data_IF_208000124833
#
_entry.id   IF_208000124833
#
_cell.length_a   1.000
_cell.length_b   1.000
_cell.length_c   1.000
_cell.angle_alpha   90.00
_cell.angle_beta   90.00
_cell.angle_gamma   90.00
#
_symmetry.space_group_name_H-M   'P 1'
#
loop_
_entity.id
_entity.type
_entity.pdbx_description
1 polymer ?
#
# COMPACT_ATOMS: atom_id res chain seq x y z
N UNK A 1 17.74 27.03 17.41
CA UNK A 1 17.38 26.45 18.59
C UNK A 1 15.69 26.29 18.34
N UNK A 2 15.19 28.36 18.22
CA UNK A 2 13.61 28.02 18.13
C UNK A 2 13.08 27.70 17.69
N UNK A 3 13.61 27.92 16.31
CA UNK A 3 13.02 26.99 14.98
C UNK A 3 12.46 25.90 15.04
N UNK A 4 13.54 25.05 15.50
CA UNK A 4 13.82 23.46 15.96
C UNK A 4 12.75 23.29 16.94
N UNK A 5 12.59 23.95 17.94
CA UNK A 5 11.14 23.74 19.56
C UNK A 5 9.64 24.29 18.28
N UNK A 6 9.85 24.93 17.62
CA UNK A 6 8.26 25.31 16.96
C UNK A 6 7.93 24.00 15.95
N UNK A 7 8.86 23.68 15.42
CA UNK A 7 8.24 22.95 14.30
C UNK A 7 8.00 21.14 15.13
N UNK A 8 8.85 21.08 16.43
CA UNK A 8 8.83 19.97 17.38
C UNK A 8 7.22 20.35 17.51
N UNK A 9 6.90 21.16 17.92
CA UNK A 9 5.46 21.85 18.40
C UNK A 9 4.49 21.58 17.83
N UNK A 10 4.74 22.23 15.98
CA UNK A 10 3.97 21.89 15.02
C UNK A 10 3.50 20.36 14.83
N UNK A 11 4.13 19.47 15.01
CA UNK A 11 4.71 18.20 14.87
C UNK A 11 3.56 17.45 15.74
N UNK A 12 3.75 17.50 16.74
CA UNK A 12 2.47 17.21 18.31
C UNK A 12 1.42 17.51 17.94
N UNK A 13 0.77 18.38 17.27
CA UNK A 13 -0.38 18.74 16.83
C UNK A 13 -1.02 18.04 15.74
N UNK A 14 -0.41 17.30 14.84
CA UNK A 14 -0.65 16.65 13.97
C UNK A 14 -1.06 15.46 14.36
N UNK A 15 -0.36 15.11 15.08
CA UNK A 15 -0.85 13.70 15.58
C UNK A 15 -2.12 13.21 16.18
N UNK A 16 -2.38 12.57 16.13
CA UNK A 16 -4.00 12.45 16.57
C UNK A 16 -3.87 11.15 17.82
N UNK A 17 -4.11 11.10 18.93
CA UNK A 17 -3.95 10.62 19.84
C UNK A 17 -5.11 9.15 19.82
N UNK A 18 -4.22 7.97 18.94
CA UNK A 18 -4.65 6.72 18.59
C UNK A 18 -4.44 6.06 18.87
N UNK A 19 -4.75 4.59 19.96
CA UNK A 19 -4.33 3.58 20.01
C UNK A 19 -4.06 2.86 19.26
N UNK A 20 -2.92 1.89 19.54
CA UNK A 20 -2.60 1.03 18.35
C UNK A 20 -3.10 -0.34 17.88
N UNK A 21 -4.07 -0.51 18.69
CA UNK A 21 -5.69 -1.40 18.54
C UNK A 21 -6.75 -0.96 17.62
N UNK A 22 -6.90 0.47 18.04
CA UNK A 22 -7.63 1.14 17.12
C UNK A 22 -7.23 1.42 15.68
N UNK A 23 -6.04 1.32 15.49
CA UNK A 23 -5.14 1.83 14.64
C UNK A 23 -4.86 0.20 13.36
N UNK A 24 -4.55 -0.68 14.27
CA UNK A 24 -4.89 -1.90 13.60
C UNK A 24 -6.59 -2.13 13.44
N UNK A 25 -7.09 -2.05 14.10
CA UNK A 25 -8.76 -2.64 13.72
C UNK A 25 -9.15 -1.52 12.51
N UNK A 26 -9.03 -0.59 12.67
CA UNK A 26 -9.88 0.38 11.65
C UNK A 26 -8.84 0.78 10.29
N UNK A 27 -7.72 0.43 10.43
CA UNK A 27 -6.95 0.43 8.66
C UNK A 27 -7.60 -0.72 8.39
N UNK A 28 -8.12 -0.34 6.88
CA UNK A 28 -8.21 -0.60 5.86
C UNK A 28 -7.40 0.39 4.42
N UNK A 29 -8.01 -0.48 3.28
CA UNK A 29 -7.24 -0.29 2.08
C UNK A 29 -8.17 0.79 1.67
N UNK A 30 -7.71 2.07 1.48
CA UNK A 30 -8.56 3.24 0.77
C UNK A 30 -7.87 2.84 -0.62
N UNK A 31 -9.76 3.36 -1.13
CA UNK A 31 -9.57 3.53 -2.69
C UNK A 31 -10.00 4.91 -3.20
N UNK A 32 -10.62 5.33 -2.42
CA UNK A 32 -10.33 7.05 -2.68
C UNK A 32 -10.28 8.02 -1.98
N UNK A 33 -9.44 9.18 -2.44
CA UNK A 33 -8.75 10.08 -1.31
C UNK A 33 -9.09 11.58 -2.14
N UNK A 34 -9.09 11.98 -0.65
CA UNK A 34 -9.50 13.86 -0.78
C UNK A 34 -8.33 14.38 -1.98
N UNK A 35 -8.30 15.18 -2.61
CA UNK A 35 -7.13 16.21 -2.69
C UNK A 35 -6.01 17.40 -1.79
N UNK A 36 -6.72 17.05 -0.58
CA UNK A 36 -6.25 17.71 0.54
C UNK A 36 -4.62 17.31 0.67
N UNK A 37 -3.64 18.26 0.45
CA UNK A 37 -2.63 17.79 0.05
C UNK A 37 -1.70 17.74 1.79
N UNK A 38 -0.73 16.68 1.36
CA UNK A 38 0.35 16.07 2.83
C UNK A 38 1.30 16.77 2.48
N UNK A 39 1.93 17.39 3.76
CA UNK A 39 3.01 18.09 3.20
C UNK A 39 4.08 16.89 3.62
N UNK A 40 5.29 17.31 3.02
CA UNK A 40 6.81 16.34 3.04
C UNK A 40 7.11 16.40 4.71
N UNK A 41 7.30 16.91 5.45
CA UNK A 41 7.26 16.68 6.57
C UNK A 41 6.53 16.00 7.26
N UNK A 42 5.25 15.45 7.08
CA UNK A 42 3.99 14.71 7.40
C UNK A 42 4.12 13.44 7.29
N UNK A 43 5.32 12.92 6.11
CA UNK A 43 5.29 11.60 4.97
C UNK A 43 6.81 11.99 5.86
N UNK A 44 7.98 12.23 6.48
CA UNK A 44 8.59 12.15 6.78
C UNK A 44 8.85 11.57 7.90
N UNK A 45 8.09 11.86 8.73
CA UNK A 45 7.87 11.91 10.32
C UNK A 45 7.26 10.56 9.88
N UNK A 46 6.00 10.08 9.18
CA UNK A 46 5.20 8.59 8.77
C UNK A 46 6.82 7.78 9.11
N UNK A 47 7.45 7.85 7.97
CA UNK A 47 8.60 7.28 7.34
C UNK A 47 9.42 7.09 8.56
N UNK A 48 9.82 8.14 9.51
CA UNK A 48 10.57 7.79 10.36
C UNK A 48 10.53 7.26 11.73
N UNK A 49 8.94 7.11 12.11
CA UNK A 49 8.39 5.99 13.03
C UNK A 49 8.27 4.51 12.30
N UNK A 50 8.10 4.78 10.56
CA UNK A 50 8.23 3.28 10.46
C UNK A 50 9.29 2.56 10.21
N UNK A 51 10.71 3.84 10.55
CA UNK A 51 12.13 3.06 10.44
C UNK A 51 12.18 1.88 11.62
N UNK A 52 11.14 1.89 12.50
CA UNK A 52 11.30 0.76 13.76
C UNK A 52 10.75 -0.44 13.33
N UNK A 53 10.30 -0.48 12.30
CA UNK A 53 10.13 -2.23 12.23
C UNK A 53 11.41 -3.22 12.30
N UNK A 54 10.76 -3.74 13.06
CA UNK A 54 12.15 -4.98 12.89
C UNK A 54 13.04 -5.93 11.53
N UNK A 55 13.85 -6.26 11.53
CA UNK A 55 14.37 -7.07 10.09
C UNK A 55 15.08 -8.52 10.70
N UNK A 56 15.32 -9.48 10.20
CA UNK A 56 16.23 -10.44 10.30
C UNK A 56 17.76 -10.12 10.86
N UNK A 57 18.23 -10.13 11.64
CA UNK A 57 19.32 -9.43 12.12
C UNK A 57 19.94 -8.02 11.92
N UNK A 58 18.42 -6.98 11.80
CA UNK A 58 18.78 -5.86 11.66
C UNK A 58 19.14 -5.48 10.30
N UNK A 59 18.71 -6.08 9.27
CA UNK A 59 19.44 -5.87 7.32
C UNK A 59 18.31 -4.83 7.42
N UNK A 60 17.43 -4.86 7.58
CA UNK A 60 16.48 -3.43 6.84
C UNK A 60 16.40 -3.16 5.49
N UNK A 61 15.95 -4.26 4.93
CA UNK A 61 16.44 -4.18 3.39
C UNK A 61 14.83 -3.74 2.41
N UNK A 62 14.72 -2.87 2.91
CA UNK A 62 14.03 -1.77 2.02
C UNK A 62 14.47 -0.69 1.60
N UNK A 63 13.63 0.11 1.05
CA UNK A 63 13.87 1.14 0.41
C UNK A 63 12.73 2.04 0.34
N UNK A 64 12.17 3.59 0.09
CA UNK A 64 10.63 4.09 -0.16
C UNK A 64 11.28 5.22 -1.41
N UNK A 65 10.54 5.52 -2.83
CA UNK A 65 10.33 6.17 -3.38
C UNK A 65 9.36 7.03 -3.38
N UNK A 66 9.37 7.94 -2.32
CA UNK A 66 8.27 9.19 -2.51
C UNK A 66 7.94 9.73 -3.63
N UNK A 67 6.36 9.81 -4.52
CA UNK A 67 6.67 11.23 -5.36
C UNK A 67 5.02 11.88 -5.37
N UNK A 68 4.69 12.89 -5.47
CA UNK A 68 3.44 13.78 -5.69
C UNK A 68 3.54 14.95 -7.07
N UNK A 69 2.59 15.34 -7.16
CA UNK A 69 2.68 16.51 -8.27
C UNK A 69 2.74 15.97 -9.80
N UNK A 70 3.76 16.81 -10.11
CA UNK A 70 3.75 16.72 -11.47
C UNK A 70 5.07 15.16 -12.03
N UNK A 71 5.49 14.44 -10.87
CA UNK A 71 6.70 13.75 -11.14
C UNK A 71 5.28 12.46 -10.74
N UNK A 72 4.76 12.12 -10.11
CA UNK A 72 3.63 11.24 -9.95
C UNK A 72 2.57 10.92 -10.74
N UNK A 73 2.03 12.62 -11.75
CA UNK A 73 0.89 12.04 -12.67
C UNK A 73 2.31 11.88 -14.12
N UNK A 74 3.14 12.21 -14.29
CA UNK A 74 4.41 11.39 -14.98
C UNK A 74 4.52 10.00 -15.22
N UNK A 75 4.50 9.42 -14.21
CA UNK A 75 4.61 8.06 -13.45
C UNK A 75 3.22 7.38 -14.15
N UNK A 76 2.03 8.02 -13.70
CA UNK A 76 0.33 7.45 -13.69
C UNK A 76 0.00 7.66 -15.27
N UNK A 77 0.96 8.73 -16.05
CA UNK A 77 0.40 8.78 -17.58
C UNK A 77 1.10 7.68 -18.75
N UNK A 78 1.94 7.57 -18.01
CA UNK A 78 2.79 6.62 -18.80
C UNK A 78 2.76 5.24 -18.59
N UNK A 79 2.17 4.42 -16.80
CA UNK A 79 2.22 3.27 -17.04
C UNK A 79 0.37 3.18 -17.35
N UNK A 80 -0.66 4.33 -17.73
CA UNK A 80 -1.88 4.10 -18.05
C UNK A 80 -1.83 3.76 -19.70
N UNK A 81 -1.12 4.75 -20.73
CA UNK A 81 -0.24 4.05 -21.57
C UNK A 81 -0.04 2.90 -22.11
N UNK A 82 0.77 2.42 -21.17
CA UNK A 82 1.12 1.06 -21.38
C UNK A 82 0.02 -0.24 -20.84
N UNK A 83 -0.77 -0.18 -19.98
CA UNK A 83 -1.64 -0.87 -19.31
C UNK A 83 -2.60 -0.09 -20.66
N UNK A 84 -3.15 0.76 -21.04
CA UNK A 84 -3.90 0.75 -22.36
C UNK A 84 -3.78 -0.36 -23.60
N UNK A 85 -2.16 -0.50 -23.81
CA UNK A 85 -1.85 -1.05 -25.27
C UNK A 85 -1.69 -2.90 -24.49
N UNK A 86 -1.88 -3.36 -23.23
CA UNK A 86 -1.44 -4.53 -23.04
C UNK A 86 -0.20 -4.76 -23.01
N UNK A 87 1.26 -3.52 -22.40
CA UNK A 87 2.58 -3.81 -22.54
C UNK A 87 2.82 -3.88 -21.24
N UNK A 88 2.97 -5.07 -20.03
CA UNK A 88 3.35 -4.55 -18.45
C UNK A 88 4.58 -5.22 -18.82
N UNK A 89 5.28 -4.40 -18.01
CA UNK A 89 7.10 -4.30 -17.50
C UNK A 89 7.41 -4.93 -16.39
N UNK A 90 6.58 -6.50 -15.74
CA UNK A 90 7.40 -6.42 -14.84
C UNK A 90 8.61 -7.04 -14.59
N UNK A 91 9.12 -7.18 -13.20
CA UNK A 91 10.52 -7.87 -13.22
C UNK A 91 10.00 -9.44 -13.09
N UNK A 92 11.04 -10.18 -14.04
CA UNK A 92 10.72 -11.42 -14.77
C UNK A 92 11.41 -12.62 -13.82
N UNK A 93 12.60 -12.18 -12.81
CA UNK A 93 12.96 -13.55 -12.32
C UNK A 93 12.37 -13.91 -10.83
N UNK A 94 10.93 -13.39 -10.82
CA UNK A 94 9.69 -13.96 -10.04
C UNK A 94 8.54 -13.61 -10.05
N UNK A 95 7.49 -14.50 -9.76
CA UNK A 95 6.23 -14.27 -10.07
C UNK A 95 5.71 -13.75 -8.61
N UNK A 96 4.94 -12.81 -8.61
CA UNK A 96 4.14 -12.36 -7.42
C UNK A 96 3.48 -13.16 -7.45
N UNK A 97 2.45 -13.49 -8.17
CA UNK A 97 1.54 -14.45 -7.26
C UNK A 97 1.59 -16.07 -7.94
N UNK A 98 1.45 -16.93 -7.89
CA UNK A 98 1.54 -18.23 -8.09
C UNK A 98 0.38 -18.57 -8.85
N UNK A 99 0.14 -19.28 -9.94
CA UNK A 99 -0.98 -19.52 -11.12
C UNK A 99 -2.47 -20.36 -10.47
N UNK A 100 -1.46 -21.17 -10.03
CA UNK A 100 -2.31 -22.12 -9.09
C UNK A 100 -2.36 -21.89 -7.64
N UNK A 101 -3.96 -20.77 -7.73
CA UNK A 101 -4.56 -20.76 -6.40
C UNK A 101 -5.47 -21.89 -5.84
N UNK A 102 -5.50 -22.19 -4.45
CA UNK A 102 -6.36 -22.96 -3.58
C UNK A 102 -7.39 -22.30 -3.18
N UNK A 103 -8.39 -23.11 -3.56
CA UNK A 103 -9.79 -22.48 -3.95
C UNK A 103 -9.89 -21.85 -2.82
N UNK A 104 -9.60 -21.74 -1.34
CA UNK A 104 -9.67 -20.80 -0.42
C UNK A 104 -9.19 -19.49 -0.35
N UNK A 105 -7.83 -19.40 -1.00
CA UNK A 105 -7.39 -18.20 -1.48
C UNK A 105 -7.86 -17.47 -2.61
N UNK A 106 -8.19 -18.27 -3.25
CA UNK A 106 -9.10 -17.95 -4.91
C UNK A 106 -10.33 -17.36 -4.63
N UNK A 107 -11.27 -17.87 -3.68
CA UNK A 107 -12.55 -17.64 -3.18
C UNK A 107 -12.22 -16.50 -2.67
N UNK A 108 -11.46 -15.99 -1.72
CA UNK A 108 -11.31 -14.73 -0.16
C UNK A 108 -10.86 -13.83 -1.54
N UNK A 109 -9.86 -13.74 -2.57
CA UNK A 109 -9.82 -13.26 -3.77
C UNK A 109 -10.69 -12.32 -4.37
N UNK A 110 -11.79 -13.97 -4.60
CA UNK A 110 -13.19 -12.96 -5.50
C UNK A 110 -13.80 -12.38 -4.66
N UNK A 111 -14.04 -12.88 -3.12
CA UNK A 111 -14.92 -12.12 -2.75
C UNK A 111 -14.38 -10.61 -2.06
N UNK A 112 -13.63 -10.62 -2.08
CA UNK A 112 -12.92 -9.17 -2.28
C UNK A 112 -13.21 -7.65 -3.19
N UNK A 113 -12.51 -9.26 -4.24
CA UNK A 113 -12.96 -8.27 -5.70
C UNK A 113 -14.22 -7.68 -5.98
N UNK A 114 -15.09 -8.65 -5.82
CA UNK A 114 -16.98 -9.14 -5.91
C UNK A 114 -17.16 -7.84 -4.96
N UNK A 115 -16.53 -7.80 -3.77
CA UNK A 115 -17.65 -6.70 -2.67
C UNK A 115 -17.54 -5.83 -3.16
N UNK A 116 -16.13 -5.00 -3.97
CA UNK A 116 -15.77 -3.80 -4.48
C UNK A 116 -16.49 -3.93 -5.90
N UNK A 117 -17.03 -4.19 -6.32
CA UNK A 117 -17.67 -4.03 -7.96
C UNK A 117 -19.00 -4.21 -7.48
N UNK A 118 -19.63 -4.70 -6.87
CA UNK A 118 -20.60 -4.61 -6.31
C UNK A 118 -21.20 -2.94 -5.63
N UNK A 119 -20.41 -2.37 -4.77
CA UNK A 119 -20.46 -1.43 -4.14
C UNK A 119 -20.51 -0.14 -5.23
N UNK A 120 -19.72 -0.40 -6.31
CA UNK A 120 -19.35 0.28 -7.28
C UNK A 120 -20.62 0.24 -8.35
N UNK A 121 -21.67 -0.69 -8.62
CA UNK A 121 -22.64 -1.37 -9.33
C UNK A 121 -22.00 -1.72 -10.71
N UNK A 122 -21.18 -2.17 -10.54
CA UNK A 122 -19.85 -3.06 -11.57
C UNK A 122 -20.52 -4.34 -11.75
N UNK A 123 -21.29 -4.74 -12.46
CA UNK A 123 -21.64 -6.43 -13.04
C UNK A 123 -20.79 -7.20 -13.34
N UNK A 124 -21.01 -8.33 -13.27
CA UNK A 124 -20.29 -9.19 -13.60
C UNK A 124 -19.79 -9.65 -14.96
N UNK A 125 -19.10 -9.64 -15.74
CA UNK A 125 -18.61 -9.14 -17.36
C UNK A 125 -19.32 -7.93 -17.93
N UNK A 126 -19.34 -6.73 -17.05
CA UNK A 126 -18.38 -5.51 -17.28
C UNK A 126 -17.26 -5.43 -17.66
N UNK A 127 -16.68 -5.37 -18.44
CA UNK A 127 -15.28 -5.16 -18.86
C UNK A 127 -14.85 -4.16 -18.66
N UNK A 128 -15.64 -2.93 -19.30
CA UNK A 128 -15.00 -1.85 -19.37
C UNK A 128 -15.22 -1.09 -17.81
N UNK A 129 -16.33 -1.45 -17.23
CA UNK A 129 -16.11 -0.88 -15.49
C UNK A 129 -15.06 -1.35 -14.64
N UNK A 130 -14.83 -2.90 -14.76
CA UNK A 130 -13.93 -3.45 -14.30
C UNK A 130 -12.29 -2.62 -14.94
N UNK A 131 -12.08 -2.29 -16.20
CA UNK A 131 -10.57 -1.59 -16.44
C UNK A 131 -10.84 -0.52 -15.56
N UNK A 132 -11.79 0.40 -16.02
CA UNK A 132 -11.67 2.07 -15.30
C UNK A 132 -11.59 1.78 -13.57
N UNK A 133 -12.16 0.71 -13.41
CA UNK A 133 -12.00 0.77 -11.54
C UNK A 133 -10.73 0.23 -11.51
N UNK A 134 -9.81 -1.09 -12.39
CA UNK A 134 -8.36 -1.37 -12.29
C UNK A 134 -7.44 -0.33 -12.71
N UNK A 135 -7.27 0.62 -13.23
CA UNK A 135 -7.07 1.67 -13.55
C UNK A 135 -6.48 2.61 -12.78
N UNK A 136 -7.71 2.49 -11.47
CA UNK A 136 -7.34 3.26 -10.80
C UNK A 136 -6.18 3.35 -9.87
N UNK A 137 -5.84 2.48 -9.86
CA UNK A 137 -4.47 1.86 -9.19
C UNK A 137 -3.55 2.75 -9.20
N UNK A 138 -3.31 2.89 -10.94
CA UNK A 138 -2.44 3.61 -11.38
C UNK A 138 -2.15 5.31 -11.09
N UNK A 139 -3.64 5.86 -10.61
CA UNK A 139 -3.41 7.01 -10.16
C UNK A 139 -3.86 7.26 -8.89
N UNK A 140 -3.42 5.95 -7.96
CA UNK A 140 -2.73 5.66 -6.59
C UNK A 140 -4.75 6.22 -5.93
N UNK A 141 -5.44 6.12 -6.78
CA UNK A 141 -7.01 6.34 -6.04
C UNK A 141 -7.31 7.63 -5.85
N UNK A 142 -6.26 8.48 -6.63
CA UNK A 142 -6.49 9.69 -6.92
C UNK A 142 -5.67 10.29 -5.18
N UNK A 143 -5.04 9.71 -4.70
CA UNK A 143 -4.01 10.13 -3.10
C UNK A 143 -3.34 10.81 -4.03
N UNK A 144 -3.40 12.46 -2.95
CA UNK A 144 -1.81 13.32 -3.16
C UNK A 144 -0.26 12.70 -3.41
N UNK A 145 -0.12 11.63 -2.53
CA UNK A 145 0.98 11.12 -2.58
C UNK A 145 1.30 9.80 -3.03
N UNK A 146 1.63 9.56 -3.63
CA UNK A 146 2.12 7.80 -4.09
C UNK A 146 3.60 7.70 -3.32
N UNK A 147 4.35 5.97 -3.01
CA UNK A 147 5.02 5.42 -2.68
C UNK A 147 5.46 4.43 -3.59
N UNK A 148 6.37 4.05 -3.90
CA UNK A 148 7.00 3.07 -3.78
C UNK A 148 8.22 1.74 -3.45
N UNK A 149 7.95 0.87 -2.38
CA UNK A 149 8.81 0.57 -2.05
C UNK A 149 9.61 -0.97 -2.63
N UNK A 150 10.65 -0.67 -2.50
CA UNK A 150 11.32 -1.49 -3.36
C UNK A 150 12.40 -2.59 -1.96
N UNK A 151 13.31 -3.33 -2.84
CA UNK A 151 14.37 -4.17 -1.59
C UNK A 151 15.41 -4.46 -3.24
N UNK A 152 16.62 -4.84 -2.21
CA UNK A 152 17.76 -5.27 -3.55
C UNK A 152 16.99 -6.51 -4.01
N UNK A 153 16.97 -6.44 -5.21
CA UNK A 153 16.38 -8.30 -6.12
C UNK A 153 17.70 -9.32 -5.41
N UNK A 154 18.64 -8.92 -5.02
CA UNK A 154 19.51 -10.55 -4.73
C UNK A 154 19.07 -10.83 -3.09
N UNK A 155 18.02 -10.37 -2.98
CA UNK A 155 17.77 -10.84 -1.05
C UNK A 155 16.71 -11.96 -1.58
N UNK A 156 16.53 -12.68 -0.41
CA UNK A 156 16.15 -13.58 -0.44
C UNK A 156 14.44 -13.80 0.55
N UNK A 157 13.43 -14.40 0.45
CA UNK A 157 12.15 -14.65 0.97
C UNK A 157 11.75 -13.82 2.41
N UNK A 158 13.35 -13.89 3.07
CA UNK A 158 13.35 -13.20 4.48
C UNK A 158 13.21 -11.73 4.25
N UNK A 159 13.50 -11.26 3.72
CA UNK A 159 13.59 -9.91 3.12
C UNK A 159 12.19 -9.34 3.00
N UNK A 160 11.57 -9.85 1.97
CA UNK A 160 10.30 -9.61 1.44
C UNK A 160 9.66 -10.05 2.33
N UNK A 161 9.38 -10.47 3.25
CA UNK A 161 8.96 -10.73 4.53
C UNK A 161 9.09 -9.25 5.57
N UNK A 162 10.50 -9.39 5.70
CA UNK A 162 10.97 -7.92 6.72
C UNK A 162 10.34 -6.63 5.73
N UNK A 163 10.10 -6.17 4.62
CA UNK A 163 9.82 -5.38 3.94
C UNK A 163 8.29 -5.80 3.86
N UNK A 164 7.16 -6.68 4.15
CA UNK A 164 5.79 -6.83 4.29
C UNK A 164 5.86 -5.93 5.62
N UNK A 165 6.42 -6.33 6.80
CA UNK A 165 6.37 -5.39 8.41
C UNK A 165 6.49 -4.25 8.02
N UNK A 166 7.30 -3.95 7.44
CA UNK A 166 7.85 -2.21 6.78
C UNK A 166 6.49 -1.54 6.53
N UNK A 167 5.98 -2.15 5.63
CA UNK A 167 4.81 -1.69 4.69
C UNK A 167 3.65 -1.72 5.67
N UNK A 168 3.63 -2.36 6.12
CA UNK A 168 2.51 -2.81 7.49
C UNK A 168 2.63 -1.46 8.31
N UNK A 169 3.91 -0.86 8.83
CA UNK A 169 4.35 -0.44 9.70
C UNK A 169 4.15 0.71 9.21
N UNK A 170 4.20 1.26 8.02
CA UNK A 170 4.14 2.91 7.34
C UNK A 170 2.42 2.91 7.63
N UNK A 171 1.65 1.78 6.95
CA UNK A 171 -0.35 1.91 6.73
C UNK A 171 -0.29 2.25 8.54
N UNK A 172 -0.05 1.84 9.70
CA UNK A 172 -0.14 2.03 11.30
C UNK A 172 0.40 3.16 11.38
N UNK A 173 1.03 3.87 11.03
CA UNK A 173 1.65 5.18 11.02
C UNK A 173 1.13 5.94 10.76
N UNK A 174 0.72 5.82 9.61
CA UNK A 174 -0.23 6.73 8.72
C UNK A 174 -1.97 7.03 9.55
N UNK A 175 -2.14 6.04 10.39
CA UNK A 175 -3.28 6.09 11.21
C UNK A 175 -3.31 7.43 11.98
N UNK A 176 -2.00 7.47 12.99
CA UNK A 176 -1.93 8.53 14.31
C UNK A 176 -1.25 9.55 13.52
N UNK A 177 -1.58 10.04 12.15
CA UNK A 177 -1.91 11.21 11.37
C UNK A 177 -3.11 11.66 11.13
N UNK A 178 -4.19 10.45 11.14
CA UNK A 178 -5.13 11.00 10.37
C UNK A 178 -5.45 10.63 9.11
N UNK A 179 -4.42 10.43 8.69
CA UNK A 179 -3.64 9.65 7.10
C UNK A 179 -4.29 7.89 6.88
N UNK A 180 -5.03 7.99 5.49
CA UNK A 180 -5.16 6.49 5.34
C UNK A 180 -4.17 5.91 3.94
N UNK A 181 -4.23 4.43 3.59
CA UNK A 181 -3.15 4.36 2.50
C UNK A 181 -4.02 3.18 2.21
N UNK A 182 -3.48 2.66 0.55
CA UNK A 182 -3.63 1.77 0.00
C UNK A 182 -2.54 0.59 -0.65
N UNK A 183 -2.13 -0.16 0.05
CA UNK A 183 -1.08 -0.85 -0.49
C UNK A 183 -1.68 -1.41 -2.21
N UNK A 184 -0.33 -1.53 -3.07
CA UNK A 184 -0.77 -1.65 -4.51
C UNK A 184 0.10 -2.54 -5.16
N UNK A 185 -0.22 -3.35 -5.25
CA UNK A 185 0.32 -4.54 -6.16
C UNK A 185 0.43 -4.21 -7.57
N UNK A 186 -0.81 -3.91 -7.90
CA UNK A 186 -1.02 -3.40 -9.22
C UNK A 186 0.67 -2.88 -10.41
N UNK A 187 1.21 -2.36 -9.33
CA UNK A 187 2.26 -1.41 -9.97
C UNK A 187 3.27 -2.33 -10.50
N UNK A 188 3.61 -3.75 -9.67
CA UNK A 188 4.49 -4.12 -9.83
C UNK A 188 4.47 -5.10 -11.63
N UNK A 189 3.57 -4.79 -12.33
CA UNK A 189 3.34 -5.16 -13.55
C UNK A 189 4.10 -3.82 -14.66
N UNK A 190 4.58 -3.15 -14.08
CA UNK A 190 5.08 -1.75 -14.78
C UNK A 190 6.04 -0.98 -13.90
N UNK A 191 7.02 -2.37 -13.50
CA UNK A 191 8.27 -1.60 -12.80
C UNK A 191 9.17 -1.01 -13.51
N UNK A 192 9.01 -1.05 -15.27
CA UNK A 192 10.23 -0.06 -15.72
C UNK A 192 9.83 1.38 -15.55
N UNK A 193 9.00 1.96 -15.83
CA UNK A 193 8.77 3.29 -15.76
C UNK A 193 8.63 3.97 -14.49
N UNK A 194 8.14 3.23 -13.11
CA UNK A 194 8.29 3.87 -12.25
C UNK A 194 10.15 4.05 -11.85
N UNK A 195 10.73 3.21 -12.56
CA UNK A 195 12.20 3.10 -11.84
C UNK A 195 13.26 4.34 -12.39
N UNK A 196 12.71 4.21 -14.08
CA UNK A 196 13.07 5.55 -14.71
C UNK A 196 13.10 6.75 -14.44
N UNK A 197 11.73 7.01 -13.58
CA UNK A 197 10.81 8.28 -13.24
C UNK A 197 11.56 8.70 -12.10
N UNK A 198 12.23 7.66 -10.74
CA UNK A 198 12.58 7.90 -9.64
C UNK A 198 13.64 7.97 -9.82
N UNK A 199 14.21 7.12 -10.93
CA UNK A 199 15.93 6.95 -11.00
C UNK A 199 16.68 5.73 -9.81
N UNK A 200 15.50 4.80 -9.49
CA UNK A 200 15.34 3.54 -9.16
C UNK A 200 17.04 2.74 -9.22
N UNK A 201 17.49 2.46 -8.34
CA UNK A 201 18.23 1.07 -8.81
C UNK A 201 18.07 0.29 -9.65
N UNK A 202 18.88 -0.61 -10.62
CA UNK A 202 18.37 -1.51 -11.33
C UNK A 202 18.50 -2.69 -10.72
N UNK A 203 19.29 -3.16 -9.73
CA UNK A 203 19.42 -4.30 -9.18
C UNK A 203 18.17 -4.33 -7.83
N UNK A 204 17.40 -2.90 -7.31
CA UNK A 204 16.24 -3.14 -7.24
C UNK A 204 14.87 -3.78 -7.51
N UNK A 205 14.15 -4.18 -6.36
CA UNK A 205 12.83 -5.10 -7.23
C UNK A 205 11.53 -4.23 -6.51
N UNK A 206 11.01 -4.12 -7.33
CA UNK A 206 9.44 -3.36 -7.14
C UNK A 206 8.62 -4.57 -6.00
N UNK A 207 8.33 -4.12 -4.82
CA UNK A 207 7.45 -4.90 -3.64
C UNK A 207 6.24 -4.57 -3.63
N UNK A 208 5.66 -3.26 -3.78
CA UNK A 208 4.49 -2.64 -3.03
C UNK A 208 4.63 -1.04 -4.21
N UNK A 209 3.61 -0.73 -4.23
CA UNK A 209 3.06 0.56 -4.48
C UNK A 209 2.18 1.19 -3.28
N UNK A 210 2.00 2.01 -3.29
CA UNK A 210 1.11 2.20 -2.20
C UNK A 210 0.31 4.17 -1.98
N UNK A 211 -0.66 3.70 -2.12
CA UNK A 211 -1.05 5.54 -2.00
C UNK A 211 -1.31 6.07 -0.66
N UNK A 212 -0.63 7.09 -0.24
CA UNK A 212 -1.16 8.16 0.74
C UNK A 212 -1.85 9.39 0.90
N UNK A 213 -2.76 9.49 1.96
CA UNK A 213 -3.95 10.60 1.57
C UNK A 213 -5.08 10.45 2.44
N UNK A 214 -5.67 11.72 2.38
CA UNK A 214 -6.99 11.63 3.45
C UNK A 214 -8.17 11.00 2.89
N UNK A 215 -8.97 10.04 3.53
CA UNK A 215 -9.73 8.99 2.80
C UNK A 215 -11.09 10.62 2.36
N UNK A 216 -11.49 9.83 1.44
CA UNK A 216 -12.65 10.05 1.03
C UNK A 216 -14.01 9.65 1.73
N UNK A 217 -14.52 10.18 2.67
CA UNK A 217 -15.51 9.39 3.48
C UNK A 217 -16.77 9.61 2.87
N UNK A 218 -17.03 10.10 1.63
CA UNK A 218 -18.41 9.88 0.51
C UNK A 218 -18.35 9.00 -0.31
N UNK A 219 -17.11 8.69 -0.70
CA UNK A 219 -16.88 7.39 -1.58
C UNK A 219 -17.22 6.19 -0.98
N UNK A 220 -17.98 5.23 -1.76
CA UNK A 220 -18.95 4.20 -1.13
C UNK A 220 -17.87 3.21 -1.74
N UNK A 221 -17.03 3.03 -2.40
CA UNK A 221 -16.07 1.82 -1.96
C UNK A 221 -14.70 2.12 -1.03
N UNK A 222 -15.10 3.13 -0.35
CA UNK A 222 -14.24 2.99 0.95
C UNK A 222 -14.96 2.72 2.23
N UNK A 223 -16.49 2.23 2.30
CA UNK A 223 -17.61 1.56 3.20
C UNK A 223 -16.64 0.15 2.93
N UNK A 224 -16.05 -0.28 2.04
CA UNK A 224 -15.62 -2.17 2.13
C UNK A 224 -14.72 -2.27 3.16
N UNK A 225 -15.53 -3.54 3.89
CA UNK A 225 -14.67 -3.93 5.00
C UNK A 225 -14.88 -5.46 5.10
N UNK A 226 -13.13 -5.63 4.41
CA UNK A 226 -12.76 -7.53 4.25
C UNK A 226 -12.82 -8.37 5.12
N UNK A 227 -13.50 -9.71 4.87
CA UNK A 227 -13.41 -10.27 6.09
C UNK A 227 -12.48 -10.54 6.38
N UNK A 228 -12.13 -11.72 7.74
CA UNK A 228 -11.41 -12.37 8.16
C UNK A 228 -11.37 -13.63 8.70
N UNK A 229 -10.31 -14.40 8.19
CA UNK A 229 -10.75 -16.05 8.88
C UNK A 229 -11.11 -16.26 10.23
N UNK A 230 -11.44 -16.88 10.77
CA UNK A 230 -11.76 -17.19 12.03
C UNK A 230 -10.52 -17.47 12.83
N UNK A 231 -10.61 -16.82 14.06
CA UNK A 231 -9.66 -17.37 14.61
C UNK A 231 -8.26 -18.73 14.42
N UNK A 232 -9.85 -19.83 14.89
CA UNK A 232 -9.64 -21.05 15.25
C UNK A 232 -8.95 -21.49 13.96
N UNK A 233 -9.08 -21.23 12.51
CA UNK A 233 -8.45 -21.77 11.33
C UNK A 233 -7.24 -21.39 10.98
N UNK A 234 -6.77 -20.37 12.09
CA UNK A 234 -5.37 -19.63 11.70
C UNK A 234 -4.46 -19.72 12.72
N UNK A 235 -4.91 -19.85 14.11
CA UNK A 235 -4.14 -20.30 15.39
C UNK A 235 -4.31 -21.12 15.95
N UNK A 236 -3.43 -22.40 16.24
CA UNK A 236 -3.58 -23.56 17.26
C UNK A 236 -2.87 -22.86 18.71
N UNK A 237 -3.34 -23.86 19.47
CA UNK A 237 -2.47 -23.50 20.83
C UNK A 237 -1.96 -24.71 21.61
N UNK A 238 -0.71 -24.50 22.12
CA UNK A 238 -0.45 -26.22 23.10
C UNK A 238 0.17 -25.69 24.26
N UNK A 239 0.34 -26.68 25.23
CA UNK A 239 0.67 -26.26 26.37
C UNK A 239 0.16 -25.46 27.33
N UNK A 240 -1.31 -24.73 26.81
CA UNK A 240 -2.14 -24.13 27.43
C UNK A 240 -2.75 -24.96 28.62
N UNK A 241 -2.98 -25.11 30.12
CA UNK A 241 -4.01 -25.36 30.91
C UNK A 241 -5.39 -25.14 30.49
N UNK A 242 -6.43 -25.73 30.44
CA UNK A 242 -8.08 -25.70 30.49
C UNK A 242 -8.16 -24.87 32.02
N UNK A 243 -8.21 -23.41 31.77
CA UNK A 243 -8.82 -22.63 32.53
C UNK A 243 -10.35 -22.96 32.96
#
# INVERSE_FOLDING_TARGET
VASLIFITLLIFELRKDMHVLEAIETRKSIRAFTDQAVSKETVTEILQVAQRSPSGTNTQPWYVHVCAGAVKDAITNDVLALAKNGQATPYQEYDYYHGDWKDVHRDRRRGVGWGLYSLLGIKKGDREGSSRQGARNFKFFDAPVGMFITTDAYLGRGSWSDTGMYIQTIMLAARGFGLHTCAQAAWIQYQEPVFRHLNIPKDQVLVSGMSLGYADDQAIENTLVSEREALENVASYSGFDSA
#
